data_IF_556010776789
#
_entry.id   IF_556010776789
#
_cell.length_a   1.000
_cell.length_b   1.000
_cell.length_c   1.000
_cell.angle_alpha   90.00
_cell.angle_beta   90.00
_cell.angle_gamma   90.00
#
_symmetry.space_group_name_H-M   'P 1'
#
loop_
_entity.id
_entity.type
_entity.pdbx_description
1 polymer ?
#
# COMPACT_ATOMS: atom_id res chain seq x y z
N UNK A 1 -2.89 -33.55 -16.65
CA UNK A 1 -2.82 -32.14 -17.70
C UNK A 1 -1.75 -31.80 -16.83
N UNK A 2 -0.51 -30.74 -17.22
CA UNK A 2 0.55 -29.93 -16.23
C UNK A 2 0.15 -28.87 -16.65
N UNK A 3 -0.09 -28.13 -15.96
CA UNK A 3 -0.35 -26.40 -15.90
C UNK A 3 0.84 -25.73 -15.65
N UNK A 4 1.76 -24.98 -16.74
CA UNK A 4 2.78 -24.43 -17.25
C UNK A 4 2.46 -23.06 -17.04
N UNK A 5 1.15 -22.58 -17.18
CA UNK A 5 0.99 -20.99 -17.57
C UNK A 5 -0.53 -20.89 -16.78
N UNK A 6 -1.04 -19.49 -15.90
CA UNK A 6 -2.27 -19.39 -15.35
C UNK A 6 -3.23 -19.54 -16.09
N UNK A 7 -3.04 -19.57 -17.45
CA UNK A 7 -4.17 -19.35 -18.41
C UNK A 7 -5.15 -20.25 -18.29
N UNK A 8 -4.02 -21.62 -18.42
CA UNK A 8 -4.16 -22.90 -18.35
C UNK A 8 -5.48 -23.69 -17.36
N UNK A 9 -5.36 -23.04 -15.95
CA UNK A 9 -6.61 -22.97 -15.25
C UNK A 9 -7.81 -23.02 -15.94
N UNK A 10 -8.10 -22.20 -17.04
CA UNK A 10 -9.83 -22.07 -17.94
C UNK A 10 -9.89 -23.56 -18.34
N UNK A 11 -8.90 -23.98 -19.01
CA UNK A 11 -8.76 -24.85 -20.07
C UNK A 11 -9.43 -26.24 -19.53
N UNK A 12 -9.20 -26.35 -18.00
CA UNK A 12 -9.06 -27.56 -16.94
C UNK A 12 -10.65 -28.06 -17.11
N UNK A 13 -11.20 -29.30 -17.21
CA UNK A 13 -12.56 -29.64 -16.88
C UNK A 13 -12.97 -29.83 -15.31
N UNK A 14 -14.19 -30.20 -14.65
CA UNK A 14 -14.13 -30.36 -13.65
C UNK A 14 -13.33 -31.92 -13.16
N UNK A 15 -13.39 -32.66 -13.57
CA UNK A 15 -12.74 -34.37 -13.07
C UNK A 15 -11.37 -34.17 -13.51
N UNK A 16 -11.07 -32.74 -14.43
CA UNK A 16 -9.55 -32.92 -13.81
C UNK A 16 -9.02 -32.06 -12.51
N UNK A 17 -9.51 -30.98 -12.47
CA UNK A 17 -9.66 -30.18 -10.75
C UNK A 17 -9.97 -31.40 -9.90
N UNK A 18 -10.57 -32.31 -10.07
CA UNK A 18 -10.41 -33.36 -8.86
C UNK A 18 -9.30 -34.23 -8.82
N UNK A 19 -8.18 -34.17 -9.84
CA UNK A 19 -7.31 -34.97 -9.79
C UNK A 19 -6.29 -33.99 -8.50
N UNK A 20 -5.59 -35.39 -7.97
CA UNK A 20 -4.47 -34.67 -7.37
C UNK A 20 -3.28 -33.95 -7.54
N UNK A 21 -3.03 -34.52 -9.03
CA UNK A 21 -1.85 -33.89 -9.71
C UNK A 21 -2.02 -32.56 -9.69
N UNK A 22 -3.53 -31.91 -10.32
CA UNK A 22 -3.58 -30.56 -10.42
C UNK A 22 -3.54 -30.55 -9.15
N UNK A 23 -4.07 -30.78 -8.00
CA UNK A 23 -4.31 -30.34 -6.57
C UNK A 23 -2.71 -29.52 -6.48
N UNK A 24 -1.86 -30.84 -6.11
CA UNK A 24 -0.64 -30.67 -6.06
C UNK A 24 0.08 -29.55 -6.38
N UNK A 25 0.40 -29.17 -7.89
CA UNK A 25 0.42 -28.13 -8.78
C UNK A 25 0.10 -26.74 -8.22
N UNK A 26 -1.35 -26.55 -8.30
CA UNK A 26 -1.85 -25.53 -7.73
C UNK A 26 -1.58 -25.01 -6.18
N UNK A 27 -1.44 -26.11 -5.40
CA UNK A 27 -0.78 -25.90 -4.38
C UNK A 27 0.87 -25.56 -4.27
N UNK A 28 1.70 -26.11 -5.17
CA UNK A 28 2.86 -25.73 -5.38
C UNK A 28 3.03 -23.84 -6.04
N UNK A 29 2.10 -23.79 -6.55
CA UNK A 29 2.10 -21.74 -7.03
C UNK A 29 1.51 -21.33 -6.20
N UNK A 30 0.41 -21.63 -4.91
CA UNK A 30 0.32 -21.06 -4.01
C UNK A 30 1.37 -20.93 -3.31
N UNK A 31 1.88 -21.78 -2.73
CA UNK A 31 2.97 -21.91 -2.04
C UNK A 31 4.52 -21.25 -2.36
N UNK A 32 4.67 -21.10 -3.49
CA UNK A 32 5.30 -20.06 -3.87
C UNK A 32 4.95 -18.57 -3.81
N UNK A 33 3.94 -18.85 -4.18
CA UNK A 33 3.22 -16.77 -3.84
C UNK A 33 3.49 -16.49 -2.62
N UNK A 34 3.36 -17.53 -1.16
CA UNK A 34 3.14 -17.32 0.36
C UNK A 34 4.45 -16.92 0.69
N UNK A 35 5.88 -17.48 -0.26
CA UNK A 35 7.36 -17.37 0.06
C UNK A 35 8.01 -16.11 -0.69
N UNK A 36 7.87 -16.13 -2.15
CA UNK A 36 7.74 -14.95 -3.00
C UNK A 36 6.24 -13.57 -2.51
N UNK A 37 6.26 -13.31 -1.39
CA UNK A 37 5.20 -11.91 -1.62
C UNK A 37 5.67 -10.80 -2.34
N UNK A 38 5.14 -11.22 -3.46
CA UNK A 38 5.44 -9.85 -4.75
C UNK A 38 4.26 -9.91 -5.72
N UNK A 39 4.04 -8.91 -6.17
CA UNK A 39 2.95 -8.62 -6.95
C UNK A 39 3.14 -9.36 -8.22
N UNK A 40 2.00 -9.93 -8.11
CA UNK A 40 2.55 -11.60 -9.70
C UNK A 40 0.63 -10.86 -10.43
N UNK A 41 1.21 -10.40 -11.48
CA UNK A 41 -0.47 -10.47 -12.20
C UNK A 41 -0.54 -11.93 -12.70
N UNK A 42 0.10 -12.74 -12.44
CA UNK A 42 -0.35 -14.13 -12.53
C UNK A 42 -1.01 -14.73 -11.31
N UNK A 43 -0.71 -14.46 -10.06
CA UNK A 43 -1.43 -14.72 -9.21
C UNK A 43 -2.97 -14.02 -9.68
N UNK A 44 -3.02 -12.92 -10.07
CA UNK A 44 -4.45 -12.53 -10.30
C UNK A 44 -5.80 -13.25 -11.58
N UNK A 45 -4.82 -13.63 -12.48
CA UNK A 45 -5.11 -14.49 -13.46
C UNK A 45 -5.18 -15.72 -13.01
N UNK A 46 -4.62 -16.07 -11.77
CA UNK A 46 -5.06 -17.79 -11.52
C UNK A 46 -5.98 -17.59 -10.47
N UNK A 47 -6.00 -16.37 -9.70
CA UNK A 47 -7.51 -16.08 -8.92
C UNK A 47 -8.64 -16.32 -10.01
N UNK A 48 -9.07 -15.34 -10.78
CA UNK A 48 -10.00 -15.24 -11.44
C UNK A 48 -10.33 -16.86 -12.57
N UNK A 49 -9.58 -17.19 -12.98
CA UNK A 49 -9.26 -18.60 -13.67
C UNK A 49 -10.06 -19.52 -12.74
N UNK A 50 -9.59 -19.39 -11.28
CA UNK A 50 -9.87 -20.55 -9.99
C UNK A 50 -11.50 -20.40 -9.87
N UNK A 51 -11.86 -18.82 -9.43
CA UNK A 51 -13.19 -18.83 -8.73
C UNK A 51 -14.06 -19.24 -10.05
N UNK A 52 -13.53 -18.68 -11.36
CA UNK A 52 -14.59 -19.05 -12.51
C UNK A 52 -15.25 -20.71 -12.73
N UNK A 53 -13.92 -21.48 -12.30
CA UNK A 53 -14.47 -22.94 -12.20
C UNK A 53 -15.37 -22.93 -11.52
N UNK A 54 -15.02 -22.62 -10.19
CA UNK A 54 -15.62 -23.05 -8.68
C UNK A 54 -17.03 -22.40 -8.65
N UNK A 55 -17.18 -21.53 -9.54
CA UNK A 55 -18.84 -20.83 -9.55
C UNK A 55 -19.54 -21.51 -10.71
N UNK A 56 -18.87 -22.56 -11.25
CA UNK A 56 -19.80 -23.36 -11.60
C UNK A 56 -20.82 -24.18 -11.58
N UNK A 57 -22.29 -24.30 -11.65
CA UNK A 57 -23.36 -24.80 -11.30
C UNK A 57 -23.30 -27.13 -10.77
N UNK A 58 -22.30 -27.30 -11.56
CA UNK A 58 -21.96 -28.17 -11.57
C UNK A 58 -20.60 -28.47 -10.62
N UNK A 59 -20.15 -28.07 -10.19
CA UNK A 59 -19.17 -27.71 -9.04
C UNK A 59 -19.70 -27.71 -7.19
N UNK A 60 -19.24 -29.23 -6.98
CA UNK A 60 -19.62 -29.68 -5.95
C UNK A 60 -18.97 -28.39 -4.47
N UNK A 61 -19.49 -28.65 -3.21
CA UNK A 61 -19.11 -27.91 -1.88
C UNK A 61 -17.61 -28.63 -1.98
N UNK A 62 -17.46 -29.91 -1.73
CA UNK A 62 -15.81 -30.33 -1.65
C UNK A 62 -15.00 -29.86 -2.24
N UNK A 63 -15.60 -29.63 -3.35
CA UNK A 63 -14.12 -29.00 -4.67
C UNK A 63 -13.83 -27.37 -3.97
N UNK A 64 -15.12 -26.82 -3.90
CA UNK A 64 -15.04 -25.55 -3.81
C UNK A 64 -14.14 -25.40 -2.13
N UNK A 65 -14.32 -25.96 -1.31
CA UNK A 65 -13.92 -25.89 0.09
C UNK A 65 -12.12 -26.79 0.12
N UNK A 66 -11.85 -27.49 -0.96
CA UNK A 66 -10.80 -28.06 -1.14
C UNK A 66 -9.84 -26.81 -1.72
N UNK A 67 -10.27 -25.97 -2.32
CA UNK A 67 -9.54 -24.91 -3.51
C UNK A 67 -10.03 -23.83 -2.53
N UNK A 68 -10.78 -23.53 -2.00
CA UNK A 68 -10.88 -22.23 -0.79
C UNK A 68 -9.18 -21.39 -0.73
N UNK A 69 -8.42 -21.92 -0.05
CA UNK A 69 -7.04 -21.94 0.26
C UNK A 69 -6.35 -20.99 -0.49
N UNK A 70 -6.22 -21.41 -1.93
CA UNK A 70 -5.70 -21.37 -2.85
C UNK A 70 -6.03 -19.61 -3.28
N UNK A 71 -7.46 -20.13 -3.52
CA UNK A 71 -8.00 -18.89 -3.58
C UNK A 71 -7.77 -17.44 -2.89
N UNK A 72 -7.57 -18.25 -1.87
CA UNK A 72 -7.42 -16.65 -0.23
C UNK A 72 -5.76 -16.31 -0.79
N UNK A 73 -4.83 -17.18 -0.83
CA UNK A 73 -3.68 -17.18 -1.48
C UNK A 73 -3.48 -16.29 -2.89
N UNK A 74 -4.27 -16.32 -3.81
CA UNK A 74 -3.87 -15.53 -4.96
C UNK A 74 -4.92 -14.03 -4.99
N UNK A 75 -5.89 -14.23 -4.20
CA UNK A 75 -6.46 -13.04 -3.63
C UNK A 75 -5.65 -11.97 -2.71
N UNK A 76 -4.94 -12.30 -2.02
CA UNK A 76 -3.76 -11.45 -0.92
C UNK A 76 -2.71 -11.19 -1.58
N UNK A 77 -1.86 -12.36 -2.39
CA UNK A 77 -0.55 -11.82 -3.67
C UNK A 77 -1.20 -10.79 -4.63
N UNK A 78 -2.68 -10.97 -4.81
CA UNK A 78 -2.85 -10.00 -5.90
C UNK A 78 -3.54 -8.42 -5.75
N UNK A 79 -3.39 -8.62 -4.25
CA UNK A 79 -4.01 -7.02 -3.58
C UNK A 79 -3.80 -5.64 -4.39
N UNK A 80 -2.40 -5.57 -5.01
CA UNK A 80 -1.54 -4.03 -5.38
C UNK A 80 -2.52 -4.21 -7.11
N UNK A 81 -3.24 -5.26 -7.63
CA UNK A 81 -3.68 -4.81 -8.43
C UNK A 81 -5.48 -5.17 -8.95
N UNK A 82 -5.70 -5.02 -7.68
CA UNK A 82 -7.02 -5.17 -7.27
C UNK A 82 -8.21 -3.96 -7.11
N UNK A 83 -9.02 -3.72 -7.43
CA UNK A 83 -9.99 -2.42 -7.44
C UNK A 83 -9.51 -2.14 -5.40
N UNK A 84 -9.91 -1.08 -4.95
CA UNK A 84 -10.26 -0.08 -3.70
C UNK A 84 -11.44 -1.19 -3.01
N UNK A 85 -12.40 -1.62 -3.83
CA UNK A 85 -13.53 -1.93 -3.32
C UNK A 85 -12.85 -3.41 -2.82
N UNK A 86 -12.67 -4.13 -3.76
CA UNK A 86 -12.12 -5.37 -3.72
C UNK A 86 -11.38 -6.07 -2.23
N UNK A 87 -10.33 -4.78 -2.66
CA UNK A 87 -8.98 -4.95 -1.13
C UNK A 87 -10.11 -4.73 -0.17
N UNK A 88 -10.81 -3.61 0.35
CA UNK A 88 -11.83 -3.38 1.56
C UNK A 88 -12.17 -4.33 2.11
N UNK A 89 -13.03 -5.14 0.63
CA UNK A 89 -14.16 -6.74 1.14
C UNK A 89 -13.24 -7.67 1.15
N UNK A 90 -12.35 -7.70 0.58
CA UNK A 90 -11.11 -9.04 1.50
C UNK A 90 -10.81 -8.75 2.72
N UNK A 91 -10.20 -7.68 3.17
CA UNK A 91 -9.94 -7.70 4.38
C UNK A 91 -11.27 -7.26 6.06
N UNK A 92 -12.20 -7.05 5.30
CA UNK A 92 -13.12 -7.32 6.21
C UNK A 92 -13.91 -8.46 5.88
N UNK A 93 -13.63 -10.19 5.22
CA UNK A 93 -14.72 -10.49 4.83
C UNK A 93 -13.52 -11.65 4.89
N UNK A 94 -12.14 -11.46 4.81
CA UNK A 94 -11.32 -12.95 4.48
C UNK A 94 -10.15 -12.79 5.49
N UNK A 95 -9.66 -11.70 6.07
CA UNK A 95 -8.58 -12.08 7.07
C UNK A 95 -8.40 -12.67 7.86
N UNK A 96 -9.36 -13.16 8.23
CA UNK A 96 -9.42 -14.48 9.65
C UNK A 96 -8.98 -15.84 9.20
N UNK A 97 -9.84 -16.21 7.87
CA UNK A 97 -9.67 -17.26 7.12
C UNK A 97 -8.14 -17.05 6.56
N UNK A 98 -7.88 -16.06 5.77
CA UNK A 98 -6.58 -16.16 5.24
C UNK A 98 -5.51 -16.18 6.27
N UNK A 99 -5.03 -16.19 7.33
CA UNK A 99 -4.08 -16.34 8.14
C UNK A 99 -4.44 -17.37 8.79
N UNK A 100 -5.54 -18.58 9.09
CA UNK A 100 -5.87 -19.46 9.12
C UNK A 100 -4.75 -20.56 7.89
N UNK A 101 -5.30 -20.17 7.25
CA UNK A 101 -4.65 -20.93 5.67
C UNK A 101 -3.05 -20.38 5.52
N UNK A 102 -2.34 -19.39 6.41
CA UNK A 102 -1.08 -19.45 6.65
C UNK A 102 -0.74 -18.29 5.35
N UNK A 103 -1.16 -17.61 5.03
CA UNK A 103 -0.99 -16.10 4.54
C UNK A 103 -0.81 -15.09 5.33
N UNK A 104 0.48 -14.64 4.64
CA UNK A 104 0.93 -13.90 5.45
C UNK A 104 1.07 -12.36 5.32
N UNK A 105 -0.79 -12.08 5.70
CA UNK A 105 -1.16 -10.43 5.68
C UNK A 105 -0.62 -9.69 5.64
N UNK A 106 0.39 -9.64 6.61
CA UNK A 106 1.07 -8.33 6.92
C UNK A 106 2.19 -8.27 5.86
N UNK A 107 2.68 -9.24 5.25
CA UNK A 107 3.50 -8.77 4.07
C UNK A 107 3.24 -8.46 2.98
N UNK A 108 1.63 -8.98 2.53
CA UNK A 108 1.60 -8.81 1.54
C UNK A 108 0.62 -7.40 1.54
N UNK A 109 0.08 -6.53 2.57
CA UNK A 109 -0.09 -5.10 2.74
C UNK A 109 0.77 -4.71 3.10
N UNK A 110 2.13 -4.75 3.52
CA UNK A 110 3.56 -3.93 3.34
C UNK A 110 3.76 -3.99 2.30
N UNK A 111 3.86 -4.79 1.16
CA UNK A 111 3.99 -4.53 -0.12
C UNK A 111 3.55 -3.80 -0.85
N UNK A 112 2.05 -3.85 -0.69
CA UNK A 112 0.85 -2.86 -1.16
C UNK A 112 0.99 -1.43 -0.88
N UNK A 113 1.17 -1.28 0.47
CA UNK A 113 1.37 0.27 0.31
C UNK A 113 2.83 0.87 0.16
N UNK A 114 3.97 0.19 0.34
CA UNK A 114 4.88 0.59 -0.60
C UNK A 114 4.93 0.83 -1.82
N UNK A 115 4.16 -0.34 -2.46
CA UNK A 115 4.11 0.16 -3.98
C UNK A 115 2.81 0.98 -4.03
N UNK A 116 2.05 0.95 -4.05
CA UNK A 116 0.63 2.06 -3.78
C UNK A 116 1.24 3.39 -3.50
N UNK A 117 2.81 3.66 -2.82
CA UNK A 117 3.01 5.42 -2.19
C UNK A 117 2.08 5.92 -1.16
N UNK A 118 1.09 4.56 -0.36
CA UNK A 118 0.44 5.01 0.74
C UNK A 118 0.71 6.24 1.81
N UNK A 119 2.13 6.45 2.21
CA UNK A 119 3.09 7.69 2.50
C UNK A 119 2.86 9.01 1.97
N UNK A 120 2.95 8.85 0.70
CA UNK A 120 2.70 10.46 -0.32
C UNK A 120 1.08 10.49 -0.43
N UNK A 121 -0.16 9.89 0.22
CA UNK A 121 -1.29 9.56 0.08
C UNK A 121 -1.59 9.87 1.50
N UNK A 122 -0.95 10.47 2.47
CA UNK A 122 -0.92 10.84 4.18
C UNK A 122 -1.96 9.59 4.59
N UNK A 123 -1.60 8.48 4.22
CA UNK A 123 -2.15 6.98 4.65
C UNK A 123 -3.85 7.00 4.22
N UNK A 124 -4.58 7.13 3.39
CA UNK A 124 -5.48 6.79 2.61
C UNK A 124 -5.98 5.69 2.83
N UNK A 125 -4.82 4.81 1.91
CA UNK A 125 -4.98 3.20 1.94
C UNK A 125 -5.08 2.65 3.31
N UNK A 126 -4.17 2.94 3.78
CA UNK A 126 -3.95 2.20 5.21
C UNK A 126 -5.50 2.57 5.96
N UNK A 127 -5.61 3.64 6.35
CA UNK A 127 -7.06 3.98 6.99
C UNK A 127 -8.29 3.23 6.56
N UNK A 128 -8.60 3.11 5.11
CA UNK A 128 -9.38 2.03 4.75
C UNK A 128 -9.47 0.97 5.27
N UNK A 129 -8.09 0.02 5.30
CA UNK A 129 -7.68 -1.49 5.51
C UNK A 129 -8.04 -1.37 7.18
N UNK A 130 -7.79 -0.25 7.56
CA UNK A 130 -7.79 -0.68 9.34
C UNK A 130 -9.32 -0.22 9.67
N UNK A 131 -10.09 0.71 9.25
CA UNK A 131 -11.76 0.33 8.81
C UNK A 131 -12.25 -1.04 8.69
N UNK A 132 -11.80 -1.46 7.53
CA UNK A 132 -12.03 -2.91 6.85
C UNK A 132 -11.84 -3.95 7.75
N UNK A 133 -10.81 -3.72 8.42
CA UNK A 133 -10.43 -4.68 9.88
C UNK A 133 -11.50 -4.87 10.89
N UNK A 134 -11.57 -3.34 11.30
CA UNK A 134 -12.74 -2.92 12.15
C UNK A 134 -13.75 -3.29 12.38
N UNK A 135 -14.27 -3.45 10.78
CA UNK A 135 -15.83 -4.05 10.43
C UNK A 135 -15.80 -5.42 10.47
N UNK A 136 -14.61 -6.40 10.20
CA UNK A 136 -14.23 -7.58 9.99
C UNK A 136 -15.93 -8.37 10.63
N UNK A 137 -16.44 -9.18 10.50
CA UNK A 137 -17.62 -10.02 10.51
C UNK A 137 -17.13 -11.53 10.60
N UNK A 138 -15.72 -12.22 10.36
CA UNK A 138 -15.46 -13.70 10.31
C UNK A 138 -15.63 -14.11 12.31
N UNK A 139 -15.49 -15.21 12.40
CA UNK A 139 -15.79 -15.69 13.73
C UNK A 139 -14.34 -16.49 14.40
N UNK A 140 -13.99 -15.62 15.56
CA UNK A 140 -13.19 -16.26 16.28
C UNK A 140 -13.56 -16.72 17.56
N UNK A 141 -13.39 -18.01 17.95
CA UNK A 141 -14.08 -18.25 19.11
C UNK A 141 -15.41 -18.02 18.94
N UNK A 142 -16.44 -18.31 17.63
CA UNK A 142 -17.57 -17.97 17.91
C UNK A 142 -18.12 -16.45 18.05
N UNK A 143 -17.22 -15.72 18.64
CA UNK A 143 -17.03 -14.09 18.61
C UNK A 143 -16.76 -13.31 17.00
N UNK A 144 -17.84 -12.14 16.85
CA UNK A 144 -16.44 -11.56 15.40
C UNK A 144 -15.37 -10.93 15.54
N UNK A 145 -15.15 -10.78 15.03
CA UNK A 145 -13.46 -10.10 14.92
C UNK A 145 -13.91 -8.88 15.01
N UNK A 146 -14.34 -7.68 14.78
CA UNK A 146 -14.90 -6.51 14.94
C UNK A 146 -15.35 -6.25 16.82
N UNK A 147 -15.38 -7.11 17.62
CA UNK A 147 -16.04 -7.24 18.39
C UNK A 147 -14.73 -8.02 19.73
N UNK A 148 -13.51 -8.67 19.67
CA UNK A 148 -12.61 -9.19 19.51
C UNK A 148 -11.28 -7.48 19.85
N UNK A 149 -11.53 -6.81 18.77
CA UNK A 149 -10.82 -5.56 18.39
C UNK A 149 -11.38 -4.10 19.51
N UNK A 150 -12.69 -4.28 19.36
CA UNK A 150 -13.33 -3.18 19.99
C UNK A 150 -12.86 -3.74 21.84
N UNK A 151 -12.70 -5.04 22.35
CA UNK A 151 -12.46 -5.27 23.38
C UNK A 151 -11.29 -4.82 23.86
N UNK A 152 -9.90 -5.27 23.24
CA UNK A 152 -8.99 -4.71 22.93
C UNK A 152 -8.84 -3.42 23.47
N UNK A 153 -9.62 -2.64 22.73
CA UNK A 153 -9.70 -1.06 22.46
C UNK A 153 -10.00 -0.61 23.95
N UNK A 154 -11.25 -0.95 24.34
CA UNK A 154 -11.66 -1.00 25.65
C UNK A 154 -11.04 -1.21 26.98
N UNK A 155 -10.05 -2.27 27.09
CA UNK A 155 -8.91 -2.48 28.09
C UNK A 155 -7.75 -1.74 28.46
N UNK A 156 -8.31 -0.38 27.92
CA UNK A 156 -6.65 0.60 28.46
C UNK A 156 -5.94 0.29 28.01
N UNK A 157 -5.36 -0.49 27.48
CA UNK A 157 -3.98 -1.31 26.77
C UNK A 157 -3.66 -0.85 25.77
N UNK A 158 -4.78 -0.44 24.62
CA UNK A 158 -4.21 0.15 23.15
C UNK A 158 -3.87 1.71 23.47
N UNK A 159 -2.69 1.56 23.93
CA UNK A 159 -1.95 3.27 23.71
C UNK A 159 -1.47 2.70 22.67
N UNK A 160 -0.51 4.21 22.46
CA UNK A 160 0.16 4.85 21.22
C UNK A 160 1.04 4.09 20.53
N UNK A 161 1.16 2.49 20.99
CA UNK A 161 2.05 1.15 20.74
C UNK A 161 1.35 0.30 21.57
N UNK A 162 0.20 -0.53 21.77
CA UNK A 162 0.34 -2.15 22.44
C UNK A 162 1.71 -2.51 22.47
N UNK A 163 2.37 -2.73 23.39
CA UNK A 163 3.48 -3.81 23.23
C UNK A 163 3.16 -4.93 22.78
N UNK A 164 3.94 -5.69 22.78
CA UNK A 164 4.03 -7.31 22.83
C UNK A 164 3.28 -7.54 24.18
N UNK A 165 3.61 -7.61 25.19
CA UNK A 165 3.25 -7.43 26.58
C UNK A 165 1.90 -7.38 26.89
N UNK A 166 1.21 -6.05 26.80
CA UNK A 166 -0.09 -5.84 26.55
C UNK A 166 -1.26 -6.70 26.01
N UNK A 167 -0.49 -7.09 24.80
CA UNK A 167 -1.03 -8.06 23.59
C UNK A 167 -1.13 -9.81 24.49
N UNK A 168 0.39 -10.03 25.00
CA UNK A 168 -0.03 -11.23 25.46
C UNK A 168 -1.13 -11.15 27.26
N UNK A 169 -0.76 -10.16 27.27
CA UNK A 169 -1.69 -9.83 28.77
C UNK A 169 -2.71 -9.96 28.45
N UNK A 170 -3.43 -9.23 27.77
CA UNK A 170 -5.20 -9.61 27.22
C UNK A 170 -5.46 -11.01 26.81
N UNK A 171 -4.67 -11.60 26.06
CA UNK A 171 -4.78 -12.81 25.69
C UNK A 171 -4.72 -13.98 26.49
N UNK A 172 -4.03 -13.72 27.58
CA UNK A 172 -3.25 -14.91 28.88
C UNK A 172 -4.61 -14.49 30.09
N UNK A 173 -4.87 -13.00 29.94
CA UNK A 173 -5.60 -12.84 31.26
C UNK A 173 -7.22 -12.04 30.81
N UNK A 174 -7.38 -11.60 29.93
CA UNK A 174 -9.02 -11.64 29.72
C UNK A 174 -9.80 -12.80 30.14
N UNK A 175 -10.86 -12.60 31.01
CA UNK A 175 -11.83 -13.88 31.02
C UNK A 175 -12.60 -14.15 29.65
N UNK A 176 -12.64 -13.65 28.93
CA UNK A 176 -13.21 -14.12 27.82
C UNK A 176 -12.16 -14.56 26.55
N UNK A 177 -11.23 -14.26 26.68
CA UNK A 177 -10.33 -14.97 25.92
C UNK A 177 -9.54 -16.73 26.40
N UNK A 178 -9.90 -16.46 27.56
CA UNK A 178 -9.73 -18.04 28.13
C UNK A 178 -10.39 -19.56 27.59
N UNK A 179 -11.46 -19.22 27.08
CA UNK A 179 -12.57 -19.98 26.22
C UNK A 179 -11.73 -20.18 24.76
N UNK A 180 -10.87 -19.43 24.48
CA UNK A 180 -10.36 -19.58 22.97
C UNK A 180 -8.93 -20.62 22.98
N UNK A 181 -9.28 -21.48 21.85
CA UNK A 181 -8.26 -22.44 21.74
C UNK A 181 -6.83 -21.84 21.64
N UNK A 182 -5.99 -22.76 21.59
CA UNK A 182 -4.20 -22.96 21.49
C UNK A 182 -3.92 -21.27 20.09
N UNK A 183 -4.76 -22.17 19.23
CA UNK A 183 -4.70 -21.81 17.78
C UNK A 183 -5.29 -20.46 17.31
N UNK A 184 -6.38 -20.13 17.92
CA UNK A 184 -7.36 -19.19 17.88
C UNK A 184 -6.83 -18.46 18.88
N UNK A 185 -6.12 -18.56 19.98
CA UNK A 185 -5.31 -17.37 20.31
C UNK A 185 -4.03 -17.33 20.07
N UNK A 186 -3.37 -17.83 19.35
CA UNK A 186 -2.68 -17.47 18.25
C UNK A 186 -3.14 -16.51 16.92
N UNK A 187 -3.53 -17.03 16.40
CA UNK A 187 -4.32 -16.53 15.20
C UNK A 187 -5.23 -14.71 15.93
N UNK A 188 -5.32 -14.71 16.95
CA UNK A 188 -6.03 -13.52 17.57
C UNK A 188 -4.54 -12.61 17.96
N UNK A 189 -3.54 -13.48 18.23
CA UNK A 189 -2.00 -12.53 18.75
C UNK A 189 -2.00 -11.82 17.04
N UNK A 190 -1.87 -12.61 16.28
CA UNK A 190 -1.61 -12.27 14.88
C UNK A 190 -2.20 -11.14 14.18
N UNK A 191 -3.61 -11.32 14.31
CA UNK A 191 -4.38 -9.95 14.07
C UNK A 191 -4.17 -8.86 14.81
N UNK A 192 -3.79 -8.63 16.34
CA UNK A 192 -3.01 -7.77 16.44
C UNK A 192 -2.18 -7.30 16.19
N UNK A 193 -1.07 -8.19 15.84
CA UNK A 193 0.11 -7.70 15.66
C UNK A 193 0.11 -6.92 14.40
N UNK A 194 -0.78 -7.43 13.23
CA UNK A 194 -1.66 -6.87 11.98
C UNK A 194 -1.86 -5.14 12.30
N UNK A 195 -2.89 -5.37 13.05
CA UNK A 195 -3.59 -3.68 13.84
C UNK A 195 -2.41 -3.05 14.11
N UNK A 196 -1.80 -3.35 14.94
CA UNK A 196 -0.32 -2.44 15.34
C UNK A 196 0.52 -1.82 14.49
N UNK A 197 0.53 -2.70 13.06
CA UNK A 197 1.46 -2.74 12.05
C UNK A 197 0.52 -1.53 11.39
N UNK A 198 -0.64 -1.73 11.24
CA UNK A 198 -1.18 -0.84 10.47
C UNK A 198 -1.32 0.45 10.91
N UNK A 199 -1.78 0.89 12.01
CA UNK A 199 -1.79 1.83 13.25
C UNK A 199 -0.51 2.95 13.46
N UNK A 200 0.63 1.70 13.29
CA UNK A 200 1.92 2.36 14.55
C UNK A 200 2.98 1.97 12.95
N UNK A 201 3.12 2.41 11.65
CA UNK A 201 3.95 2.00 10.39
C UNK A 201 5.32 2.76 11.70
N UNK A 202 5.97 1.33 11.23
CA UNK A 202 7.67 2.38 11.86
C UNK A 202 8.22 2.70 10.56
N UNK A 203 7.86 4.64 11.16
CA UNK A 203 8.91 5.61 10.32
C UNK A 203 10.20 5.22 10.03
N UNK A 204 11.14 4.32 11.18
CA UNK A 204 12.56 4.26 10.61
C UNK A 204 12.77 3.06 9.36
N UNK A 205 12.19 1.59 9.25
CA UNK A 205 11.36 0.88 8.46
C UNK A 205 10.97 1.77 6.96
N UNK A 206 10.14 2.52 7.18
CA UNK A 206 9.47 3.42 5.97
C UNK A 206 10.33 4.06 5.62
N UNK A 207 11.82 4.72 6.25
CA UNK A 207 12.73 5.44 5.79
C UNK A 207 13.54 4.76 5.21
N UNK A 208 13.88 3.21 5.61
CA UNK A 208 15.72 2.71 5.16
C UNK A 208 15.21 2.15 4.04
N UNK A 209 13.81 2.21 3.64
CA UNK A 209 13.81 1.44 1.75
C UNK A 209 13.70 2.45 0.55
N UNK A 210 14.18 3.46 1.23
CA UNK A 210 14.06 4.12 -0.09
C UNK A 210 15.00 4.42 -1.27
N UNK A 211 15.83 3.53 -1.16
CA UNK A 211 17.28 3.88 -1.80
C UNK A 211 17.70 2.28 -2.71
N UNK A 212 16.62 1.91 -3.94
CA UNK A 212 17.03 0.77 -4.67
C UNK A 212 18.17 1.67 -5.53
N UNK A 213 19.80 0.97 -5.40
CA UNK A 213 20.33 0.47 -6.26
C UNK A 213 19.99 -0.04 -7.65
N UNK A 214 20.17 1.28 -8.42
CA UNK A 214 19.93 0.21 -10.29
C UNK A 214 20.65 0.93 -10.48
N UNK A 215 20.72 0.14 -12.03
CA UNK A 215 21.94 0.58 -12.80
C UNK A 215 21.08 1.27 -14.04
N UNK A 216 21.73 2.39 -14.13
CA UNK A 216 21.55 3.75 -15.03
C UNK A 216 21.45 3.30 -16.22
N UNK A 217 21.04 4.11 -17.32
CA UNK A 217 21.55 4.13 -19.15
C UNK A 217 23.18 3.81 -19.29
N UNK A 218 24.05 4.51 -18.61
CA UNK A 218 25.28 4.78 -19.12
C UNK A 218 26.05 3.58 -17.78
N UNK A 219 25.41 2.47 -17.28
CA UNK A 219 26.31 1.59 -16.31
C UNK A 219 26.19 2.22 -14.62
N UNK A 220 26.28 3.53 -14.77
CA UNK A 220 26.18 3.85 -13.00
C UNK A 220 24.89 3.36 -12.16
N UNK A 221 25.82 3.53 -10.61
CA UNK A 221 24.93 2.75 -10.12
C UNK A 221 23.69 4.25 -9.40
N UNK A 222 22.23 4.38 -9.59
CA UNK A 222 21.89 5.45 -9.15
C UNK A 222 20.97 5.14 -8.00
N UNK A 223 20.71 5.59 -6.88
CA UNK A 223 19.18 5.69 -5.45
C UNK A 223 18.73 5.92 -6.56
N UNK A 224 17.71 4.77 -6.44
CA UNK A 224 15.70 5.30 -6.99
C UNK A 224 14.99 5.11 -5.38
N UNK A 225 13.90 5.62 -5.79
CA UNK A 225 12.74 5.70 -4.86
C UNK A 225 12.28 4.10 -4.94
N UNK A 226 12.31 3.32 -4.22
CA UNK A 226 11.47 2.41 -4.47
C UNK A 226 10.05 1.97 -5.11
N UNK A 227 9.29 3.24 -4.60
CA UNK A 227 8.09 3.74 -5.18
C UNK A 227 8.28 3.75 -6.81
N UNK A 228 9.15 4.38 -7.27
CA UNK A 228 9.34 4.98 -8.67
C UNK A 228 10.00 3.74 -9.48
N UNK A 229 10.74 2.94 -8.26
CA UNK A 229 11.56 1.30 -9.35
C UNK A 229 9.91 0.62 -9.57
N UNK A 230 8.68 0.40 -8.32
CA UNK A 230 7.90 -0.28 -9.03
C UNK A 230 6.63 0.24 -9.86
N UNK A 231 7.00 1.45 -9.89
CA UNK A 231 5.78 1.86 -10.59
C UNK A 231 6.38 2.00 -12.08
N UNK A 232 7.23 2.54 -12.59
CA UNK A 232 8.47 1.59 -13.60
C UNK A 232 8.16 0.25 -14.02
N UNK A 233 8.72 -0.99 -13.05
CA UNK A 233 8.21 -1.98 -13.22
C UNK A 233 6.71 -2.74 -13.56
N UNK A 234 5.73 -1.78 -13.56
CA UNK A 234 4.79 -1.98 -13.49
C UNK A 234 4.07 -1.02 -14.72
N UNK A 235 4.84 -0.46 -15.38
CA UNK A 235 4.10 0.48 -16.20
C UNK A 235 3.59 1.79 -16.02
N UNK A 236 3.41 2.04 -14.68
CA UNK A 236 2.73 3.25 -14.33
C UNK A 236 3.45 4.35 -14.70
N UNK A 237 4.70 4.42 -14.56
CA UNK A 237 5.75 5.04 -15.17
C UNK A 237 6.71 5.01 -15.84
N UNK A 238 6.77 6.38 -16.70
CA UNK A 238 8.28 5.71 -17.24
C UNK A 238 9.39 6.09 -16.73
N UNK A 239 11.14 5.55 -16.47
CA UNK A 239 12.22 5.62 -16.63
C UNK A 239 12.54 6.93 -16.20
N UNK A 240 12.08 7.88 -17.46
CA UNK A 240 12.36 9.48 -17.47
C UNK A 240 11.44 10.40 -16.04
N UNK A 241 10.53 9.53 -16.12
CA UNK A 241 9.48 10.35 -14.61
C UNK A 241 10.30 10.64 -13.13
N UNK A 242 11.18 9.00 -12.96
CA UNK A 242 11.60 9.03 -11.72
C UNK A 242 12.94 9.87 -11.54
N UNK A 243 12.81 10.06 -10.04
CA UNK A 243 13.79 10.83 -9.24
C UNK A 243 15.18 10.17 -8.75
N UNK A 244 16.09 10.50 -9.61
CA UNK A 244 17.39 9.58 -9.11
C UNK A 244 18.25 10.62 -8.43
N UNK A 245 19.12 9.74 -7.14
CA UNK A 245 20.49 10.43 -6.54
C UNK A 245 21.53 9.46 -7.25
N UNK A 246 22.70 10.14 -7.42
CA UNK A 246 23.85 9.68 -7.60
C UNK A 246 23.74 9.07 -5.94
N UNK A 247 24.50 7.29 -6.16
CA UNK A 247 25.07 6.35 -5.37
C UNK A 247 26.06 7.22 -4.70
N UNK A 248 26.20 7.68 -3.28
CA UNK A 248 27.35 8.57 -2.70
C UNK A 248 28.55 7.74 -3.53
N UNK A 249 29.39 8.26 -3.68
CA UNK A 249 30.89 7.94 -4.12
C UNK A 249 31.99 7.68 -3.15
N UNK A 250 32.27 6.61 -2.63
CA UNK A 250 33.38 6.04 -1.69
C UNK A 250 34.17 7.32 -1.39
N UNK A 251 33.95 8.15 0.05
CA UNK A 251 34.28 9.21 0.34
C UNK A 251 35.93 9.89 0.14
N UNK A 252 36.43 10.18 -0.97
CA UNK A 252 37.79 10.25 -1.45
C UNK A 252 38.44 11.31 0.04
N UNK A 253 39.61 11.25 0.47
CA UNK A 253 40.13 12.66 1.15
C UNK A 253 40.63 13.80 0.43
N UNK A 254 39.67 15.06 1.23
CA UNK A 254 39.81 16.17 0.61
C UNK A 254 41.10 16.53 -0.03
N UNK A 255 41.51 16.87 -1.42
CA UNK A 255 42.52 17.59 -1.86
C UNK A 255 42.11 19.00 -1.66
N UNK A 256 43.12 19.92 -1.05
CA UNK A 256 43.04 21.46 -0.63
C UNK A 256 42.91 22.22 -1.98
N UNK A 257 42.25 22.52 -2.64
CA UNK A 257 41.95 23.93 -3.70
C UNK A 257 41.95 25.02 -3.17
N UNK A 258 43.14 25.90 -4.10
CA UNK A 258 43.35 26.98 -3.88
C UNK A 258 42.30 28.15 -4.39
N UNK A 259 41.65 29.16 -3.93
CA UNK A 259 40.35 29.96 -4.75
C UNK A 259 41.07 31.18 -5.36
N UNK A 260 40.44 31.08 -6.25
CA UNK A 260 40.28 32.43 -7.21
C UNK A 260 39.95 33.50 -7.13
N UNK A 261 40.21 34.96 -7.27
CA UNK A 261 39.26 36.30 -7.22
C UNK A 261 38.46 36.05 -8.18
N UNK A 262 36.72 36.41 -7.24
CA UNK A 262 35.83 36.42 -8.34
C UNK A 262 35.31 38.47 -8.28
N UNK A 263 35.48 38.20 -9.97
CA UNK A 263 34.71 39.65 -10.30
C UNK A 263 33.15 39.61 -9.63
N UNK A 264 32.68 41.01 -9.66
CA UNK A 264 31.16 41.43 -9.14
C UNK A 264 30.27 41.03 -10.69
N UNK A 265 29.43 39.90 -10.28
CA UNK A 265 27.99 39.98 -11.22
C UNK A 265 27.31 40.74 -10.96
N UNK A 266 26.35 41.45 -11.39
CA UNK A 266 25.65 42.23 -11.55
C UNK A 266 24.27 41.33 -11.67
N UNK A 267 23.42 40.55 -10.59
CA UNK A 267 22.04 40.02 -10.64
C UNK A 267 20.89 40.63 -11.23
N UNK A 268 20.11 40.38 -12.33
CA UNK A 268 18.79 40.46 -12.69
C UNK A 268 17.93 40.68 -11.45
N UNK A 269 17.18 41.13 -11.18
CA UNK A 269 16.11 40.99 -10.09
C UNK A 269 15.32 39.54 -10.49
N UNK A 270 15.12 38.96 -9.44
CA UNK A 270 15.19 37.27 -9.59
C UNK A 270 13.57 37.35 -9.53
N UNK A 271 12.91 36.90 -10.10
CA UNK A 271 11.37 36.65 -10.16
C UNK A 271 10.87 35.42 -9.26
N UNK A 272 9.89 36.10 -8.49
CA UNK A 272 10.04 35.48 -6.95
C UNK A 272 8.90 33.91 -7.53
N UNK A 273 9.39 32.90 -7.32
CA UNK A 273 8.60 31.50 -7.34
C UNK A 273 7.02 32.08 -6.83
N UNK A 274 6.21 31.57 -7.46
CA UNK A 274 4.67 32.09 -6.56
C UNK A 274 4.46 30.95 -5.11
N UNK A 275 5.26 29.78 -5.17
CA UNK A 275 5.44 29.61 -3.93
C UNK A 275 6.00 30.23 -2.88
N UNK A 276 6.84 31.14 -2.93
CA UNK A 276 7.87 32.18 -1.98
C UNK A 276 6.56 33.29 -1.88
N UNK A 277 6.15 33.87 -3.17
CA UNK A 277 5.59 35.00 -3.42
C UNK A 277 4.17 34.67 -1.78
N UNK A 278 3.53 33.23 -2.17
CA UNK A 278 2.91 32.93 -0.80
C UNK A 278 2.96 32.95 0.16
N UNK A 279 3.48 32.47 0.71
CA UNK A 279 4.54 32.12 1.60
C UNK A 279 5.20 33.52 2.25
N UNK A 280 6.01 34.66 1.60
CA UNK A 280 6.55 35.45 1.69
C UNK A 280 5.63 36.53 1.99
N UNK A 281 4.05 36.92 1.64
CA UNK A 281 3.28 37.66 1.88
C UNK A 281 2.35 37.33 2.75
N UNK A 282 2.71 35.82 3.51
CA UNK A 282 1.09 34.97 4.36
C UNK A 282 -0.10 35.52 3.94
N UNK A 283 -0.69 35.02 2.62
CA UNK A 283 -1.59 34.72 2.21
C UNK A 283 -2.99 34.37 2.78
N UNK A 284 -3.91 34.86 2.75
CA UNK A 284 -4.76 34.14 2.98
C UNK A 284 -5.90 32.99 2.11
N UNK A 285 -6.11 32.04 2.71
CA UNK A 285 -6.87 31.20 1.64
C UNK A 285 -7.57 32.35 0.18
N UNK A 286 -8.62 32.68 0.19
CA UNK A 286 -9.18 33.31 -0.52
C UNK A 286 -8.04 34.46 -1.16
N UNK A 287 -7.34 34.95 -0.79
CA UNK A 287 -5.71 35.33 -1.64
C UNK A 287 -5.06 35.11 -2.37
N UNK A 288 -5.04 33.22 -1.80
CA UNK A 288 -3.94 32.40 -2.88
C UNK A 288 -5.00 32.32 -3.83
N UNK A 289 -6.05 31.89 -3.82
CA UNK A 289 -7.05 31.21 -4.59
C UNK A 289 -7.13 32.85 -5.94
N UNK A 290 -7.38 34.19 -5.70
CA UNK A 290 -7.08 35.36 -6.78
C UNK A 290 -5.89 35.42 -6.91
N UNK A 291 -4.82 35.10 -6.31
CA UNK A 291 -3.25 35.18 -6.61
C UNK A 291 -3.04 33.98 -7.73
N UNK A 292 -3.73 32.86 -7.78
CA UNK A 292 -3.10 31.29 -8.14
C UNK A 292 -3.85 31.64 -9.98
N UNK A 293 -5.27 31.88 -9.34
CA UNK A 293 -6.22 32.25 -10.79
C UNK A 293 -5.29 33.04 -11.71
N UNK A 294 -4.77 34.00 -11.52
CA UNK A 294 -3.91 35.35 -12.18
C UNK A 294 -2.93 35.20 -12.84
N UNK A 295 -2.12 34.29 -11.90
CA UNK A 295 -0.96 33.28 -12.41
C UNK A 295 -1.38 32.09 -13.30
N UNK A 296 -2.45 31.40 -13.49
CA UNK A 296 -2.38 29.86 -14.09
C UNK A 296 -4.07 30.22 -14.18
N UNK A 297 -4.53 31.38 -15.40
CA UNK A 297 -5.61 31.40 -15.82
C UNK A 297 -6.58 30.25 -16.61
N UNK A 298 -5.27 29.25 -16.82
CA UNK A 298 -5.82 28.25 -18.10
C UNK A 298 -6.22 26.95 -17.28
N UNK A 299 -6.92 26.46 -17.49
CA UNK A 299 -7.03 24.76 -17.16
C UNK A 299 -6.43 23.74 -17.23
N UNK A 300 -4.85 24.01 -17.93
CA UNK A 300 -4.29 22.92 -18.39
C UNK A 300 -3.04 23.42 -17.06
N UNK A 301 -3.31 24.31 -16.54
CA UNK A 301 -2.17 24.85 -15.71
C UNK A 301 -2.91 24.37 -14.22
N UNK A 302 -4.09 23.55 -13.74
CA UNK A 302 -4.26 22.90 -12.61
C UNK A 302 -3.09 21.77 -12.08
N UNK A 303 -2.55 21.39 -12.99
CA UNK A 303 -0.94 20.56 -12.78
C UNK A 303 -0.25 21.40 -11.83
N UNK A 304 0.41 22.40 -12.01
CA UNK A 304 1.20 23.23 -11.81
C UNK A 304 0.74 23.80 -9.81
N UNK A 305 -0.40 24.14 -10.52
CA UNK A 305 -1.52 24.42 -9.35
C UNK A 305 -1.38 23.48 -7.84
N UNK A 306 -2.08 22.26 -8.42
CA UNK A 306 -1.64 21.33 -7.40
C UNK A 306 -0.14 21.01 -6.88
N UNK A 307 0.84 21.53 -7.81
CA UNK A 307 2.37 21.43 -7.30
C UNK A 307 2.40 22.00 -6.08
N UNK A 308 2.61 23.33 -6.35
CA UNK A 308 2.34 24.39 -5.07
C UNK A 308 2.04 24.23 -3.73
N UNK A 309 -0.13 23.78 -4.10
CA UNK A 309 -0.46 23.32 -2.96
C UNK A 309 0.08 22.35 -1.88
N UNK A 310 0.80 21.30 -2.89
CA UNK A 310 0.96 20.29 -2.40
C UNK A 310 2.21 20.51 -1.45
N UNK A 311 3.48 21.35 -1.84
CA UNK A 311 4.51 22.08 -1.63
C UNK A 311 4.00 22.89 -0.64
N UNK A 312 2.87 23.83 -0.32
CA UNK A 312 3.01 24.07 1.14
C UNK A 312 2.67 23.28 2.09
N UNK A 313 1.51 22.82 1.73
CA UNK A 313 0.91 21.29 2.44
C UNK A 313 1.94 20.80 3.27
N UNK A 314 3.56 20.28 2.87
CA UNK A 314 4.66 20.10 2.79
C UNK A 314 5.71 20.89 3.78
N UNK A 315 4.89 22.41 4.02
CA UNK A 315 5.57 23.22 4.72
C UNK A 315 4.99 23.59 5.78
N UNK A 316 3.50 22.68 5.96
CA UNK A 316 3.03 23.21 7.09
C UNK A 316 1.16 23.59 6.77
N UNK A 317 1.48 24.61 5.70
CA UNK A 317 0.30 24.99 5.09
C UNK A 317 -0.56 24.45 5.03
N UNK A 318 -1.88 23.44 5.27
CA UNK A 318 -2.27 22.88 5.55
C UNK A 318 -3.69 23.36 4.73
N UNK A 319 -4.08 24.12 5.45
CA UNK A 319 -5.47 26.03 4.87
C UNK A 319 -5.11 25.89 3.52
N UNK A 320 -4.21 25.58 3.30
CA UNK A 320 -4.73 25.86 0.81
C UNK A 320 -5.04 24.09 0.27
N UNK A 321 -5.33 22.79 1.29
CA UNK A 321 -5.21 22.13 0.51
C UNK A 321 -6.57 21.81 0.10
N UNK A 322 -7.83 22.43 0.62
CA UNK A 322 -8.91 22.38 0.15
C UNK A 322 -9.39 23.43 -0.77
N UNK A 323 -8.62 24.44 -1.72
CA UNK A 323 -8.89 25.51 -2.74
C UNK A 323 -8.94 25.02 -4.12
N UNK A 324 -8.59 24.09 -4.41
CA UNK A 324 -8.60 23.30 -4.94
C UNK A 324 -8.96 21.41 -5.19
N UNK A 325 -10.47 21.39 -6.00
CA UNK A 325 -10.84 19.89 -5.96
C UNK A 325 -10.89 19.39 -7.09
N UNK A 326 -11.12 17.95 -7.14
CA UNK A 326 -11.38 17.33 -8.39
C UNK A 326 -12.97 17.11 -8.41
N UNK A 327 -13.70 17.37 -9.24
CA UNK A 327 -14.96 16.98 -9.34
C UNK A 327 -14.84 15.37 -10.34
N UNK A 328 -15.65 14.53 -9.81
CA UNK A 328 -15.49 13.15 -10.85
C UNK A 328 -16.69 13.32 -11.79
N UNK A 329 -17.81 14.47 -10.90
CA UNK A 329 -18.99 14.09 -12.04
C UNK A 329 -18.08 15.05 -13.54
N UNK A 330 -17.68 15.86 -13.31
CA UNK A 330 -17.61 16.76 -15.03
C UNK A 330 -16.34 16.28 -15.29
N UNK A 331 -15.17 15.72 -14.51
CA UNK A 331 -14.13 14.91 -14.89
C UNK A 331 -12.92 16.54 -14.88
N UNK A 332 -13.18 17.40 -13.67
CA UNK A 332 -12.53 18.73 -14.19
C UNK A 332 -11.93 19.15 -12.54
N UNK A 333 -11.07 20.20 -12.45
CA UNK A 333 -10.26 20.82 -11.83
C UNK A 333 -11.71 21.76 -11.35
N UNK A 334 -11.72 21.98 -9.91
CA UNK A 334 -12.66 23.54 -10.07
C UNK A 334 -11.96 24.06 -8.71
N UNK A 335 -12.34 25.56 -8.81
CA UNK A 335 -11.49 26.24 -7.49
C UNK A 335 -12.63 25.94 -6.12
N UNK A 336 -12.54 25.90 -4.84
CA UNK A 336 -13.34 25.91 -4.12
C UNK A 336 -13.07 27.37 -3.63
N UNK A 337 -14.31 27.96 -3.83
CA UNK A 337 -14.12 29.67 -3.76
C UNK A 337 -14.42 29.88 -1.97
#
# INVERSE_FOLDING_TARGET
MLINEPEQINELTLEELESHEVFNQLQAWADSFKENARFDSDAVQMRRALEGKLKLPETNEDLKARYAPFVLVFKFSGLLVGSDYDRVELIKNQTVEAIKNGVDVKSCLDDYFIASNDLLLDYAGRRKIIQALRENQELLGGTPLKDWLSRFAASGQAGKRSGTLERLNFINNNPETKSLKKDEKELLRKIFELLDFLEYPNEEELKSDWDVLVKGKNGEEVRMKMADFYAIKSGVRTQEDAVFEPAEAPKAKPVKEVPAPVAPVYEKPEEISPLAYIIKNNLAPAQCVAYLKKQFPEPADFKKVLKILNELNRQGYSQFMDIVYFDEIDGKFHWNE
#
